data_IF_833632911416
#
_entry.id   IF_833632911416
#
_cell.length_a   1.000
_cell.length_b   1.000
_cell.length_c   1.000
_cell.angle_alpha   90.00
_cell.angle_beta   90.00
_cell.angle_gamma   90.00
#
_symmetry.space_group_name_H-M   'P 1'
#
loop_
_entity.id
_entity.type
_entity.pdbx_description
1 polymer ?
#
# COMPACT_ATOMS: atom_id res chain seq x y z
N UNK A 1 -2.90 5.23 13.71
CA UNK A 1 -2.83 4.42 12.53
C UNK A 1 -3.69 5.11 11.45
N UNK A 2 -2.82 5.04 10.29
CA UNK A 2 -3.36 6.15 8.79
C UNK A 2 -3.98 5.21 8.27
N UNK A 3 -4.86 5.30 7.37
CA UNK A 3 -5.40 4.15 6.25
C UNK A 3 -5.30 4.80 4.90
N UNK A 4 -4.66 4.41 4.67
CA UNK A 4 -4.35 4.77 2.93
C UNK A 4 -4.97 3.80 1.71
N UNK A 5 -5.41 3.12 2.20
CA UNK A 5 -6.11 2.11 1.22
C UNK A 5 -6.76 2.91 -0.40
N UNK A 6 -6.80 3.83 -0.34
CA UNK A 6 -7.30 5.12 -1.31
C UNK A 6 -6.61 6.14 -1.87
N UNK A 7 -5.32 6.63 -1.46
CA UNK A 7 -3.84 6.99 -1.47
C UNK A 7 -3.72 7.54 -3.22
N UNK A 8 -3.31 5.94 -3.61
CA UNK A 8 -3.23 6.04 -4.82
C UNK A 8 -4.15 6.67 -5.80
N UNK A 9 -5.16 6.92 -5.27
CA UNK A 9 -6.41 7.67 -6.32
C UNK A 9 -5.91 9.11 -6.30
N UNK A 10 -5.00 9.61 -5.60
CA UNK A 10 -5.03 10.74 -5.42
C UNK A 10 -4.05 11.64 -6.67
N UNK A 11 -4.54 12.96 -7.25
CA UNK A 11 -3.54 13.61 -8.50
C UNK A 11 -1.92 13.58 -7.93
N UNK A 12 -1.45 13.64 -6.45
CA UNK A 12 -0.65 14.25 -6.21
C UNK A 12 -0.38 13.12 -4.53
N UNK A 13 0.24 12.46 -4.86
CA UNK A 13 -0.09 11.00 -3.90
C UNK A 13 1.63 11.56 -2.97
N UNK A 14 2.42 11.90 -3.49
CA UNK A 14 3.05 12.61 -2.05
C UNK A 14 3.06 13.52 -1.29
N UNK A 15 2.01 15.08 -2.20
CA UNK A 15 1.54 15.71 -1.27
C UNK A 15 0.88 15.39 -0.17
N UNK A 16 -0.36 14.01 -0.38
CA UNK A 16 -0.77 13.85 1.27
C UNK A 16 -0.74 12.93 1.67
N UNK A 17 0.24 11.90 0.86
CA UNK A 17 0.67 10.80 1.69
C UNK A 17 1.60 10.54 3.20
N UNK A 18 1.07 10.21 4.34
CA UNK A 18 1.94 10.32 5.58
C UNK A 18 3.65 9.55 5.34
N UNK A 19 3.53 8.99 4.39
CA UNK A 19 5.13 8.01 4.15
C UNK A 19 6.05 9.23 4.51
N UNK A 20 6.13 10.20 4.40
CA UNK A 20 7.58 10.94 4.17
C UNK A 20 7.73 11.03 5.61
N UNK A 21 6.59 11.07 6.04
CA UNK A 21 6.47 11.31 7.94
C UNK A 21 7.09 10.23 9.25
N UNK A 22 7.51 8.88 8.24
CA UNK A 22 7.76 7.52 8.94
C UNK A 22 9.03 7.83 9.11
N UNK A 23 9.89 8.64 8.62
CA UNK A 23 11.21 9.18 8.95
C UNK A 23 11.68 9.88 9.98
N UNK A 24 10.51 10.89 10.34
CA UNK A 24 10.44 11.70 11.49
C UNK A 24 10.01 11.20 13.00
N UNK A 25 8.40 10.17 12.46
CA UNK A 25 8.07 10.07 13.37
C UNK A 25 7.89 8.21 13.81
N UNK A 26 7.81 7.84 15.01
CA UNK A 26 7.99 6.18 14.77
C UNK A 26 6.50 5.88 15.58
N UNK A 27 6.05 6.93 15.68
CA UNK A 27 4.74 6.39 17.09
C UNK A 27 3.29 6.14 16.24
N UNK A 28 3.04 5.92 14.51
CA UNK A 28 2.41 5.77 13.92
C UNK A 28 2.37 4.73 12.39
N UNK A 29 1.46 4.34 12.39
CA UNK A 29 1.61 3.31 10.73
C UNK A 29 0.56 3.21 9.78
N UNK A 30 0.55 3.26 8.71
CA UNK A 30 0.37 3.47 7.48
C UNK A 30 -0.30 2.13 7.07
N UNK A 31 -1.76 1.84 6.60
CA UNK A 31 -2.13 0.91 6.12
C UNK A 31 -2.56 1.22 4.79
N UNK A 32 -2.18 0.35 3.42
CA UNK A 32 -1.90 -0.02 2.19
C UNK A 32 -2.42 -1.16 1.58
N UNK A 33 -3.19 -1.42 0.39
CA UNK A 33 -3.44 -2.44 -0.09
C UNK A 33 -3.63 -2.43 -1.76
N UNK A 34 -3.82 -3.88 -2.20
CA UNK A 34 -3.98 -3.66 -3.40
C UNK A 34 -5.96 -4.12 -4.09
N UNK A 35 -6.35 -3.99 -2.99
CA UNK A 35 -8.00 -4.63 -2.79
C UNK A 35 -8.68 -3.13 -3.97
N UNK A 36 -8.38 -1.69 -3.98
CA UNK A 36 -9.20 -0.85 -4.75
C UNK A 36 -8.14 -0.69 -6.25
N UNK A 37 -6.54 0.11 -5.88
CA UNK A 37 -6.45 0.68 -7.19
C UNK A 37 -5.89 -0.18 -8.01
N UNK A 38 -5.55 -1.64 -7.47
CA UNK A 38 -5.22 -2.54 -8.45
C UNK A 38 -6.43 -3.53 -8.86
N UNK A 39 -7.89 -3.08 -8.15
CA UNK A 39 -8.53 -4.04 -8.52
C UNK A 39 -8.73 -5.48 -8.11
N UNK A 40 -7.97 -5.79 -7.14
CA UNK A 40 -7.59 -7.15 -6.39
C UNK A 40 -7.65 -7.17 -5.49
N UNK A 41 -9.23 -7.61 -4.98
CA UNK A 41 -9.52 -7.70 -3.24
C UNK A 41 -9.51 -8.92 -3.27
N UNK A 42 -9.53 -9.90 -3.89
CA UNK A 42 -9.79 -11.72 -3.86
C UNK A 42 -8.19 -12.11 -3.41
N UNK A 43 -7.18 -11.01 -3.85
CA UNK A 43 -5.83 -11.68 -3.16
C UNK A 43 -5.65 -11.55 -1.85
N UNK A 44 -5.97 -10.93 -1.42
CA UNK A 44 -6.34 -10.61 0.31
C UNK A 44 -4.39 -9.90 0.76
N UNK A 45 -4.38 -8.40 -0.36
CA UNK A 45 -3.10 -8.56 -0.20
C UNK A 45 -2.69 -6.97 0.34
N UNK A 46 -2.16 -6.75 1.61
CA UNK A 46 -2.23 -5.74 2.15
C UNK A 46 -0.85 -5.19 2.79
N UNK A 47 -0.43 -4.06 2.96
CA UNK A 47 0.79 -3.74 3.92
C UNK A 47 0.85 -2.45 4.90
N UNK A 48 1.60 -2.71 5.63
CA UNK A 48 1.90 -1.62 6.69
C UNK A 48 3.16 -0.83 6.48
N UNK A 49 2.78 0.14 6.71
CA UNK A 49 4.41 0.90 6.33
C UNK A 49 4.59 1.86 8.03
N UNK A 50 5.75 2.04 8.21
CA UNK A 50 6.14 2.33 10.00
C UNK A 50 7.73 2.50 10.33
N UNK A 51 7.85 3.88 10.51
CA UNK A 51 9.18 3.83 10.80
C UNK A 51 10.00 3.38 12.30
N UNK A 52 9.26 2.81 13.00
CA UNK A 52 9.36 1.78 14.52
C UNK A 52 10.18 0.50 13.82
N UNK A 53 11.45 0.71 14.18
CA UNK A 53 11.96 -0.87 13.62
C UNK A 53 11.61 -1.62 14.53
N UNK A 54 11.89 -1.67 15.76
CA UNK A 54 11.53 -2.53 17.19
C UNK A 54 10.31 -3.20 17.54
N UNK A 55 9.05 -2.66 16.41
CA UNK A 55 7.55 -2.42 16.56
C UNK A 55 7.21 -3.26 15.53
N UNK A 56 8.14 -3.13 14.21
CA UNK A 56 8.21 -4.10 13.07
C UNK A 56 8.74 -5.67 13.20
N UNK A 57 9.89 -5.62 14.27
CA UNK A 57 10.35 -6.76 14.52
C UNK A 57 9.59 -7.87 15.28
N UNK A 58 8.76 -6.85 16.76
CA UNK A 58 7.59 -7.65 17.45
C UNK A 58 6.54 -8.12 16.56
N UNK A 59 6.11 -7.23 15.91
CA UNK A 59 5.13 -7.54 14.89
C UNK A 59 5.54 -8.63 14.10
N UNK A 60 6.67 -9.22 13.26
CA UNK A 60 7.19 -10.03 12.77
C UNK A 60 7.23 -11.53 13.38
N UNK A 61 8.06 -11.43 14.69
CA UNK A 61 7.84 -12.70 15.53
C UNK A 61 6.09 -13.24 16.22
N UNK A 62 5.49 -12.35 16.44
CA UNK A 62 3.97 -12.60 16.69
C UNK A 62 2.87 -13.20 15.03
N UNK A 63 3.16 -12.98 14.23
CA UNK A 63 2.35 -12.72 12.80
C UNK A 63 2.35 -14.29 12.59
N UNK A 64 1.52 -15.20 11.80
CA UNK A 64 1.07 -16.12 11.60
C UNK A 64 2.09 -16.27 10.39
N UNK A 65 2.75 -17.08 9.91
CA UNK A 65 3.79 -17.42 9.05
C UNK A 65 3.38 -17.43 7.54
N UNK A 66 2.03 -17.58 7.80
CA UNK A 66 1.16 -18.24 6.61
C UNK A 66 0.55 -17.03 5.87
N UNK A 67 0.63 -15.60 6.28
CA UNK A 67 -0.73 -14.33 6.36
C UNK A 67 -0.83 -14.24 4.83
N UNK A 68 0.35 -14.85 3.70
CA UNK A 68 0.13 -14.22 2.54
C UNK A 68 0.61 -15.69 1.61
N UNK A 69 -0.79 -15.60 0.64
CA UNK A 69 -0.67 -16.45 -0.47
C UNK A 69 0.23 -16.38 -1.04
N UNK A 70 1.10 -17.76 -1.88
CA UNK A 70 1.78 -17.51 -3.30
C UNK A 70 1.35 -16.97 -3.98
N UNK A 71 0.09 -16.62 -4.07
CA UNK A 71 -0.59 -16.05 -5.83
C UNK A 71 -0.57 -14.55 -5.24
N UNK A 72 -1.33 -14.02 -3.89
CA UNK A 72 -0.82 -12.65 -3.73
C UNK A 72 0.74 -12.36 -4.28
N UNK A 73 2.00 -13.06 -3.50
CA UNK A 73 3.05 -12.27 -3.33
C UNK A 73 3.62 -12.00 -4.88
N UNK A 74 3.27 -13.33 -5.40
CA UNK A 74 3.81 -13.01 -7.22
C UNK A 74 2.98 -12.01 -7.77
N UNK A 75 1.34 -12.02 -7.76
CA UNK A 75 0.77 -10.90 -8.16
C UNK A 75 1.37 -9.23 -7.35
N UNK A 76 1.64 -9.33 -6.50
CA UNK A 76 1.70 -7.87 -5.84
C UNK A 76 3.04 -7.36 -6.33
N UNK A 77 4.29 -8.42 -6.57
CA UNK A 77 5.12 -7.75 -7.28
C UNK A 77 5.06 -7.32 -8.49
N UNK A 78 4.46 -8.23 -9.61
CA UNK A 78 3.83 -8.13 -10.71
C UNK A 78 3.28 -6.70 -10.57
N UNK A 79 1.96 -6.46 -10.34
CA UNK A 79 1.40 -5.04 -9.98
C UNK A 79 2.11 -3.66 -9.52
N UNK A 80 3.39 -4.05 -8.44
CA UNK A 80 3.80 -2.58 -8.09
C UNK A 80 4.75 -2.52 -9.28
N UNK A 81 5.05 -3.07 -10.05
CA UNK A 81 6.41 -3.25 -10.95
C UNK A 81 5.78 -2.65 -12.16
N UNK A 82 3.73 -2.39 -12.67
CA UNK A 82 3.20 -2.49 -13.92
C UNK A 82 3.25 -0.62 -13.92
N UNK A 83 4.32 -0.10 -14.47
CA UNK A 83 4.43 1.26 -14.26
C UNK A 83 2.92 1.76 -15.06
N UNK A 84 3.13 1.28 -16.44
CA UNK A 84 1.94 1.60 -17.48
C UNK A 84 0.40 1.53 -16.81
N UNK A 85 0.37 0.25 -16.15
CA UNK A 85 -1.07 0.08 -15.49
C UNK A 85 -1.50 1.36 -14.45
N UNK A 86 -0.34 1.56 -14.06
CA UNK A 86 -0.36 2.47 -12.62
C UNK A 86 -0.39 4.28 -13.03
N UNK A 87 -0.12 4.27 -14.48
CA UNK A 87 0.25 5.93 -15.19
C UNK A 87 -1.19 5.75 -15.56
N UNK A 88 -1.54 4.91 -16.38
CA UNK A 88 -3.10 4.92 -17.40
C UNK A 88 -4.29 4.83 -16.37
N UNK A 89 -4.43 4.38 -15.51
CA UNK A 89 -5.18 4.00 -14.55
C UNK A 89 -5.03 5.45 -14.02
N UNK A 90 -3.99 6.18 -13.26
CA UNK A 90 -3.92 7.22 -12.92
C UNK A 90 -4.58 8.26 -13.82
N UNK A 91 -4.55 8.46 -14.71
CA UNK A 91 -5.10 9.24 -16.09
C UNK A 91 -5.91 9.23 -16.47
N UNK A 92 -6.38 7.95 -16.75
CA UNK A 92 -8.05 7.85 -16.80
C UNK A 92 -9.10 8.03 -15.39
N UNK A 93 -8.64 8.02 -13.93
CA UNK A 93 -9.53 8.33 -12.59
C UNK A 93 -9.35 10.14 -13.04
N UNK A 94 -8.18 10.52 -13.08
CA UNK A 94 -8.36 11.78 -13.39
C UNK A 94 -9.32 12.74 -14.78
N UNK A 95 -9.48 12.20 -15.67
CA UNK A 95 -9.84 12.17 -16.90
C UNK A 95 -11.22 12.75 -16.70
N UNK A 96 -11.62 11.18 -15.29
CA UNK A 96 -13.58 11.27 -15.28
C UNK A 96 -14.09 12.03 -13.72
N UNK A 97 -12.79 12.54 -13.16
CA UNK A 97 -12.95 13.65 -12.20
C UNK A 97 -13.73 14.76 -12.79
N UNK A 98 -14.98 15.37 -12.53
CA UNK A 98 -14.92 16.78 -12.78
C UNK A 98 -15.61 17.52 -12.02
#
# INVERSE_FOLDING_TARGET
MIDETYVEFAPDIDTISAVSLTTKFDNFMILRGTSKFFCAPGLRLGYGICGNLAFLERMNSIKNPWTINTLAALAGEAMFMDTDYIQTTKDYIQSERT
#
